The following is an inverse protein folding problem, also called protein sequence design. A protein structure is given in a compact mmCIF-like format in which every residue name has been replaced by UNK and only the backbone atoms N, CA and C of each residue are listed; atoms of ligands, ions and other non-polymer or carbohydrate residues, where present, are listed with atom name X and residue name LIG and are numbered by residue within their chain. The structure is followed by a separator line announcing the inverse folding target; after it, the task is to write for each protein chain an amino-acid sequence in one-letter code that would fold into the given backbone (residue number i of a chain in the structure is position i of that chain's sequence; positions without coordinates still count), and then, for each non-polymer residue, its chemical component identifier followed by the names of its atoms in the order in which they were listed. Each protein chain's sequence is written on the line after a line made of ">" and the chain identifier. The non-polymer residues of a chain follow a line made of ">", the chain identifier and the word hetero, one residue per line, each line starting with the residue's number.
data_IF_526509057194
#
_entry.id   IF_526509057194
#
_cell.length_a   1.000
_cell.length_b   1.000
_cell.length_c   1.000
_cell.angle_alpha   90.00
_cell.angle_beta   90.00
_cell.angle_gamma   90.00
#
_symmetry.space_group_name_H-M   'P 1'
#
loop_
_entity.id
_entity.type
_entity.pdbx_description
1 polymer ?
#
# COMPACT_ATOMS: atom_id res chain seq x y z
N UNK A 1 2.43 -13.04 -11.88
CA UNK A 1 3.55 -13.28 -10.92
C UNK A 1 3.89 -12.27 -10.51
N UNK A 2 4.50 -12.20 -9.46
CA UNK A 2 5.51 -11.32 -8.64
C UNK A 2 6.16 -11.69 -8.15
N UNK A 3 7.39 -10.56 -8.21
CA UNK A 3 8.31 -11.48 -7.19
C UNK A 3 9.00 -9.93 -5.88
N UNK A 4 9.46 -9.87 -5.49
CA UNK A 4 10.26 -8.77 -4.01
C UNK A 4 11.62 -9.69 -3.76
N UNK A 5 12.53 -8.77 -4.43
CA UNK A 5 13.83 -8.46 -3.47
C UNK A 5 13.79 -7.37 -2.39
N UNK A 6 14.36 -7.62 -1.38
CA UNK A 6 14.56 -6.71 -0.13
C UNK A 6 15.97 -6.95 0.47
N UNK A 7 16.66 -5.89 0.25
CA UNK A 7 17.98 -5.62 1.35
C UNK A 7 17.94 -4.35 2.51
N UNK A 8 18.29 -4.82 2.94
CA UNK A 8 18.54 -3.84 4.44
C UNK A 8 19.44 -4.29 5.28
N UNK A 9 20.22 -3.33 5.81
CA UNK A 9 21.20 -3.17 6.00
C UNK A 9 21.26 -1.72 7.38
N UNK A 10 21.51 -2.37 8.63
CA UNK A 10 21.33 -1.23 9.96
C UNK A 10 22.58 -1.14 10.34
N UNK A 11 22.80 -0.06 11.21
CA UNK A 11 24.09 -0.03 12.33
C UNK A 11 23.16 0.98 13.24
N UNK A 12 23.31 -0.23 14.85
CA UNK A 12 23.00 0.84 15.58
C UNK A 12 24.28 0.68 17.04
N UNK A 13 23.93 1.85 17.53
CA UNK A 13 24.68 2.13 18.81
C UNK A 13 24.28 2.45 20.31
N UNK A 14 24.55 1.99 21.20
CA UNK A 14 23.59 2.05 22.85
C UNK A 14 24.45 2.42 23.60
N UNK A 15 23.96 3.24 24.34
CA UNK A 15 24.82 3.59 25.68
C UNK A 15 24.17 3.52 27.24
N UNK A 16 24.36 3.12 27.85
CA UNK A 16 23.82 3.05 29.22
C UNK A 16 24.84 3.32 30.68
N UNK A 17 23.93 4.67 30.85
CA UNK A 17 24.98 5.62 31.97
C UNK A 17 24.45 5.46 33.02
N UNK A 18 25.05 4.96 34.31
CA UNK A 18 24.89 5.30 35.46
C UNK A 18 24.93 6.40 36.01
N UNK A 19 24.26 7.31 35.97
CA UNK A 19 24.64 9.15 36.94
C UNK A 19 24.80 9.50 38.23
N UNK A 20 24.24 8.07 38.78
CA UNK A 20 24.12 7.93 40.02
C UNK A 20 23.94 6.95 40.83
N UNK A 21 23.67 6.56 41.64
CA UNK A 21 23.61 5.11 42.41
C UNK A 21 21.60 4.93 42.37
N UNK A 22 20.52 6.42 42.15
CA UNK A 22 19.11 5.87 41.53
C UNK A 22 19.29 6.50 40.21
N UNK A 23 19.69 6.98 39.43
CA UNK A 23 19.47 8.00 38.27
C UNK A 23 20.45 6.74 37.32
N UNK A 24 19.43 6.57 36.22
CA UNK A 24 20.18 6.00 34.84
C UNK A 24 19.94 6.43 33.38
N UNK A 25 20.60 7.03 32.69
CA UNK A 25 20.38 7.19 31.38
C UNK A 25 20.88 6.35 30.27
N UNK A 26 19.78 5.83 29.33
CA UNK A 26 20.03 5.15 28.72
C UNK A 26 20.47 5.86 26.94
N UNK A 27 20.74 5.92 26.19
CA UNK A 27 20.77 6.78 25.00
C UNK A 27 21.03 5.95 23.77
N UNK A 28 20.33 5.82 22.38
CA UNK A 28 20.60 4.77 21.43
C UNK A 28 20.20 5.38 19.99
N UNK A 29 21.04 5.29 18.97
CA UNK A 29 21.21 5.74 17.66
C UNK A 29 21.03 4.68 16.82
N UNK A 30 20.31 4.42 15.89
CA UNK A 30 20.29 3.77 15.04
C UNK A 30 20.20 4.03 13.44
N UNK A 31 20.89 3.51 12.47
CA UNK A 31 21.00 3.54 11.30
C UNK A 31 20.32 2.85 10.10
N UNK A 32 18.98 2.99 9.38
CA UNK A 32 18.61 2.07 8.93
C UNK A 32 18.92 2.41 7.04
N UNK A 33 18.88 1.27 6.65
CA UNK A 33 19.30 1.85 4.67
C UNK A 33 17.94 0.61 4.36
N UNK A 34 17.06 0.74 3.27
CA UNK A 34 16.30 -0.37 2.75
C UNK A 34 15.97 -0.04 1.44
N UNK A 35 16.61 -1.09 0.96
CA UNK A 35 15.98 -1.13 -0.55
C UNK A 35 15.36 -2.22 -1.17
N UNK A 36 14.34 -2.15 -2.08
CA UNK A 36 13.44 -2.99 -2.51
C UNK A 36 13.51 -3.02 -4.07
N UNK A 37 13.08 -3.79 -4.58
CA UNK A 37 13.17 -4.52 -6.13
C UNK A 37 11.61 -4.88 -5.95
N UNK A 38 10.85 -4.51 -7.05
CA UNK A 38 9.98 -5.23 -7.32
C UNK A 38 9.58 -5.88 -8.56
N UNK A 39 9.07 -6.90 -9.14
CA UNK A 39 8.52 -7.20 -10.14
C UNK A 39 7.27 -7.63 -10.29
N UNK A 40 6.54 -7.22 -11.01
CA UNK A 40 5.00 -7.49 -11.07
C UNK A 40 4.32 -8.02 -12.71
N UNK A 41 4.20 -9.46 -12.74
CA UNK A 41 3.39 -9.48 -14.61
C UNK A 41 2.01 -10.00 -14.24
N UNK A 42 1.24 -8.94 -14.51
CA UNK A 42 -0.22 -8.99 -14.41
C UNK A 42 -0.60 -8.78 -15.93
N UNK A 43 -1.01 -10.19 -16.19
CA UNK A 43 -1.84 -10.28 -17.37
C UNK A 43 -3.32 -10.29 -17.27
N UNK A 44 -4.16 -9.72 -17.81
CA UNK A 44 -5.91 -9.40 -18.03
C UNK A 44 -6.29 -10.55 -18.91
N UNK A 45 -7.19 -11.19 -18.57
CA UNK A 45 -7.78 -12.00 -19.71
C UNK A 45 -9.05 -12.59 -19.31
N UNK A 46 -10.07 -11.09 -19.59
CA UNK A 46 -10.95 -11.25 -19.02
C UNK A 46 -11.93 -11.47 -20.10
N UNK A 47 -12.52 -12.25 -20.41
CA UNK A 47 -13.12 -13.49 -21.19
C UNK A 47 -14.12 -12.53 -21.67
N UNK A 48 -15.01 -12.05 -20.46
CA UNK A 48 -16.39 -11.37 -20.97
C UNK A 48 -15.79 -10.08 -21.22
N UNK A 49 -14.53 -8.92 -21.17
CA UNK A 49 -14.52 -8.13 -21.50
C UNK A 49 -13.79 -7.89 -23.14
N UNK A 50 -13.76 -9.16 -23.70
CA UNK A 50 -13.42 -9.57 -24.80
C UNK A 50 -14.64 -10.05 -25.65
N UNK A 51 -15.77 -9.82 -25.34
CA UNK A 51 -16.62 -10.43 -26.25
C UNK A 51 -17.36 -9.07 -26.67
N UNK A 52 -17.49 -9.20 -28.00
CA UNK A 52 -18.22 -8.28 -29.39
C UNK A 52 -19.75 -8.38 -29.41
N UNK A 53 -19.96 -7.54 -27.94
CA UNK A 53 -21.35 -7.46 -28.54
C UNK A 53 -22.35 -6.66 -29.56
N UNK A 54 -21.54 -5.87 -29.73
CA UNK A 54 -21.79 -5.40 -31.43
C UNK A 54 -21.65 -6.39 -32.76
N UNK A 55 -20.68 -7.05 -32.79
CA UNK A 55 -20.58 -8.45 -33.08
C UNK A 55 -21.79 -9.26 -32.96
N UNK A 56 -22.10 -9.65 -32.26
CA UNK A 56 -23.53 -10.57 -31.85
C UNK A 56 -24.24 -10.29 -31.74
N UNK A 57 -25.04 -8.77 -31.63
CA UNK A 57 -25.98 -7.74 -32.05
C UNK A 57 -26.41 -8.06 -33.71
N UNK A 58 -25.53 -7.83 -34.55
CA UNK A 58 -25.13 -7.86 -35.93
C UNK A 58 -25.77 -9.40 -36.40
N UNK A 59 -25.25 -10.20 -35.76
CA UNK A 59 -25.38 -11.61 -36.14
C UNK A 59 -26.93 -12.07 -35.79
N UNK A 60 -27.57 -11.91 -34.39
CA UNK A 60 -28.40 -11.54 -34.34
C UNK A 60 -29.49 -10.74 -35.08
N UNK A 61 -29.34 -10.07 -35.27
CA UNK A 61 -30.30 -9.06 -36.05
C UNK A 61 -30.24 -9.33 -37.73
N UNK A 62 -29.24 -10.17 -38.40
CA UNK A 62 -29.14 -10.85 -39.63
C UNK A 62 -29.84 -12.12 -39.53
N UNK A 63 -29.87 -12.67 -38.89
CA UNK A 63 -30.77 -14.13 -37.89
C UNK A 63 -32.49 -13.81 -38.07
N UNK A 64 -32.85 -12.41 -37.93
CA UNK A 64 -34.08 -11.56 -37.63
C UNK A 64 -34.38 -11.37 -38.89
N UNK A 65 -33.55 -11.35 -39.80
CA UNK A 65 -33.96 -11.07 -41.14
C UNK A 65 -33.71 -9.69 -42.01
N UNK A 66 -32.73 -9.21 -41.28
CA UNK A 66 -32.54 -7.59 -41.62
C UNK A 66 -31.38 -7.85 -42.52
N UNK A 67 -30.99 -7.02 -43.59
CA UNK A 67 -29.64 -7.21 -44.32
C UNK A 67 -28.66 -6.58 -43.65
N UNK A 68 -27.87 -7.20 -44.08
CA UNK A 68 -26.08 -7.41 -42.94
C UNK A 68 -25.80 -5.73 -42.74
N UNK A 69 -25.76 -4.88 -43.98
CA UNK A 69 -25.29 -3.27 -43.88
C UNK A 69 -26.53 -2.33 -42.95
N UNK A 70 -27.63 -2.90 -42.76
CA UNK A 70 -28.47 -2.36 -41.69
C UNK A 70 -28.66 -3.44 -40.27
N UNK A 71 -28.25 -4.08 -40.58
CA UNK A 71 -27.76 -5.02 -39.00
C UNK A 71 -26.92 -4.58 -38.49
N UNK A 72 -25.61 -4.37 -39.07
CA UNK A 72 -24.37 -3.75 -38.38
C UNK A 72 -24.41 -2.03 -37.82
N UNK A 73 -25.68 -1.35 -38.88
CA UNK A 73 -26.20 -0.01 -37.99
C UNK A 73 -26.89 -0.15 -37.00
N UNK A 74 -27.73 -0.71 -36.74
CA UNK A 74 -28.96 -1.17 -35.43
C UNK A 74 -28.21 -1.87 -34.71
N UNK A 75 -27.62 -2.50 -35.02
CA UNK A 75 -26.95 -3.63 -33.73
C UNK A 75 -25.45 -2.74 -32.67
N UNK A 76 -25.55 -0.94 -32.86
CA UNK A 76 -25.09 -0.04 -32.49
C UNK A 76 -26.05 1.34 -31.59
N UNK A 77 -27.10 0.49 -31.85
CA UNK A 77 -27.74 1.20 -31.12
C UNK A 77 -28.73 0.24 -29.79
N UNK A 78 -28.85 0.78 -29.18
CA UNK A 78 -29.70 -0.25 -27.24
C UNK A 78 -30.83 -0.46 -27.81
N UNK A 79 -31.55 0.26 -28.50
CA UNK A 79 -33.37 -0.38 -28.81
C UNK A 79 -33.31 -1.30 -29.62
N UNK A 80 -32.33 -1.39 -30.24
CA UNK A 80 -31.95 -3.13 -31.98
C UNK A 80 -31.40 -4.18 -30.73
N UNK A 81 -30.34 -3.66 -30.18
CA UNK A 81 -29.37 -4.45 -29.53
C UNK A 81 -28.88 -4.54 -28.08
N UNK A 82 -30.24 -5.71 -27.55
CA UNK A 82 -29.84 -5.75 -26.11
C UNK A 82 -28.97 -5.84 -25.49
N UNK A 83 -27.68 -6.53 -26.30
CA UNK A 83 -26.26 -6.44 -25.50
C UNK A 83 -25.79 -5.82 -25.46
N UNK A 84 -25.83 -4.34 -25.64
CA UNK A 84 -25.12 -3.26 -25.69
C UNK A 84 -25.02 -2.69 -24.35
N UNK A 85 -26.02 -2.58 -23.29
CA UNK A 85 -25.58 -1.87 -22.27
C UNK A 85 -25.14 -3.29 -21.18
N UNK A 86 -24.97 -4.33 -21.28
CA UNK A 86 -23.35 -5.22 -20.96
C UNK A 86 -22.10 -4.74 -21.63
N UNK A 87 -22.08 -3.90 -22.43
CA UNK A 87 -20.55 -3.35 -22.72
C UNK A 87 -20.06 -2.11 -21.16
N UNK A 88 -20.95 -1.74 -20.38
CA UNK A 88 -20.73 -1.01 -18.91
C UNK A 88 -20.12 -1.67 -18.08
N UNK A 89 -20.31 -3.13 -17.77
CA UNK A 89 -19.70 -4.33 -17.14
C UNK A 89 -18.49 -4.61 -18.11
N UNK A 90 -17.95 -4.39 -18.86
CA UNK A 90 -16.59 -4.61 -19.50
C UNK A 90 -15.43 -3.87 -18.82
N UNK A 91 -14.82 -4.35 -18.77
CA UNK A 91 -13.16 -3.67 -17.79
C UNK A 91 -13.77 -3.66 -16.65
N UNK A 92 -14.78 -3.89 -15.90
CA UNK A 92 -14.79 -3.69 -14.35
C UNK A 92 -14.44 -5.58 -13.58
N UNK A 93 -13.49 -5.23 -12.75
CA UNK A 93 -12.62 -4.03 -12.60
C UNK A 93 -11.64 -4.11 -13.91
N UNK A 94 -10.96 -2.85 -13.79
CA UNK A 94 -10.18 -2.63 -14.82
C UNK A 94 -8.44 -2.92 -14.28
N UNK A 95 -8.18 -3.78 -14.97
CA UNK A 95 -6.44 -3.63 -14.34
C UNK A 95 -5.47 -3.60 -15.29
N UNK A 96 -4.79 -2.54 -14.97
CA UNK A 96 -3.67 -2.27 -15.33
C UNK A 96 -2.00 -2.86 -15.53
N UNK A 97 -1.39 -3.37 -16.72
CA UNK A 97 -0.13 -4.30 -16.68
C UNK A 97 1.12 -3.54 -15.75
N UNK A 98 1.64 -4.46 -14.78
CA UNK A 98 2.98 -3.43 -14.41
C UNK A 98 3.99 -3.98 -15.63
N UNK A 99 5.37 -3.45 -15.68
CA UNK A 99 5.46 -2.11 -14.85
C UNK A 99 4.46 -0.70 -15.52
N UNK A 100 4.05 0.02 -15.23
CA UNK A 100 3.27 1.13 -15.73
C UNK A 100 4.22 2.16 -15.77
N UNK A 101 4.14 3.35 -16.72
CA UNK A 101 4.70 4.51 -16.72
C UNK A 101 5.68 5.41 -15.37
N UNK A 102 4.43 5.19 -14.67
CA UNK A 102 5.05 5.75 -13.86
C UNK A 102 5.85 5.27 -12.24
N UNK A 103 5.64 3.83 -12.42
CA UNK A 103 6.44 3.13 -11.12
C UNK A 103 7.50 2.32 -11.80
N UNK A 104 8.74 2.29 -11.68
CA UNK A 104 10.09 1.51 -11.76
C UNK A 104 9.93 0.43 -10.91
N UNK A 105 9.29 0.09 -10.02
CA UNK A 105 9.41 -0.88 -9.18
C UNK A 105 10.66 -1.31 -8.45
N UNK A 106 11.26 0.06 -7.89
CA UNK A 106 12.24 0.08 -7.12
C UNK A 106 12.15 1.25 -6.06
N UNK A 107 12.49 1.18 -4.59
CA UNK A 107 12.43 2.16 -3.57
C UNK A 107 13.89 1.70 -2.77
N UNK A 108 13.88 2.71 -2.39
CA UNK A 108 15.23 3.14 -1.75
C UNK A 108 15.07 4.47 -0.45
N UNK A 109 15.18 3.90 1.09
CA UNK A 109 14.81 4.54 1.79
C UNK A 109 15.74 4.12 3.29
N UNK A 110 16.50 5.66 3.64
CA UNK A 110 17.24 5.44 4.34
C UNK A 110 16.31 6.90 6.04
N UNK A 111 16.91 5.80 6.99
CA UNK A 111 16.62 7.07 8.51
C UNK A 111 17.60 6.88 9.74
N UNK A 112 17.50 7.58 10.57
CA UNK A 112 18.18 7.65 11.56
C UNK A 112 17.32 7.86 12.63
N UNK A 113 17.17 6.84 13.28
CA UNK A 113 16.03 6.65 14.27
C UNK A 113 16.95 6.89 15.86
N UNK A 114 16.08 7.10 16.86
CA UNK A 114 17.02 7.57 18.56
C UNK A 114 16.29 6.75 19.23
N UNK A 115 16.68 6.88 20.83
CA UNK A 115 16.30 6.21 21.81
C UNK A 115 16.73 7.30 23.17
N UNK A 116 16.20 7.79 23.68
CA UNK A 116 16.58 8.53 25.22
C UNK A 116 15.77 8.15 25.95
N UNK A 117 16.04 7.80 27.03
CA UNK A 117 15.76 7.37 28.33
C UNK A 117 16.03 7.56 29.76
N UNK A 118 15.27 7.88 30.87
CA UNK A 118 15.80 7.98 32.03
C UNK A 118 15.01 7.28 32.55
N UNK A 119 15.62 6.60 33.82
CA UNK A 119 15.23 6.21 34.81
C UNK A 119 15.48 6.59 36.09
N UNK A 120 14.54 6.24 37.63
CA UNK A 120 14.76 6.71 38.66
C UNK A 120 14.60 5.88 40.19
N UNK A 121 15.47 5.49 40.40
CA UNK A 121 14.89 4.77 41.34
C UNK A 121 14.65 5.27 42.52
N UNK A 122 13.02 5.57 43.36
CA UNK A 122 12.60 6.72 44.29
C UNK A 122 13.10 5.92 45.85
N UNK A 123 13.28 4.71 45.55
CA UNK A 123 13.30 3.25 46.57
C UNK A 123 13.81 2.05 46.12
N UNK A 124 14.10 0.83 46.84
CA UNK A 124 14.46 -0.24 46.24
C UNK A 124 13.14 -1.24 45.78
N UNK A 125 11.87 -0.41 45.93
CA UNK A 125 10.66 -1.15 45.04
C UNK A 125 10.49 -0.61 44.23
N UNK A 126 10.20 0.76 44.06
CA UNK A 126 10.08 1.61 43.26
C UNK A 126 10.70 2.50 42.11
N UNK A 127 10.30 2.05 40.63
CA UNK A 127 11.36 2.84 39.70
C UNK A 127 10.96 3.85 38.82
N UNK A 128 11.20 4.96 38.51
CA UNK A 128 9.83 5.64 37.97
C UNK A 128 10.82 5.65 36.19
N UNK A 129 10.06 5.78 34.85
CA UNK A 129 11.24 6.21 34.04
C UNK A 129 10.54 7.02 32.89
N UNK A 130 11.20 7.86 32.43
CA UNK A 130 10.19 8.82 31.14
C UNK A 130 11.53 8.71 29.68
N UNK A 131 11.37 8.43 28.84
CA UNK A 131 11.79 8.52 27.44
C UNK A 131 11.27 9.04 26.22
N UNK A 132 11.74 8.89 25.36
CA UNK A 132 11.40 9.60 23.71
C UNK A 132 12.35 8.17 23.00
N UNK A 133 11.52 8.18 21.78
CA UNK A 133 11.83 7.18 20.98
C UNK A 133 11.68 7.58 19.65
N UNK A 134 11.83 6.83 18.61
CA UNK A 134 11.50 7.24 17.36
C UNK A 134 11.27 5.70 16.20
N UNK A 135 10.70 5.72 15.43
CA UNK A 135 10.38 4.41 15.03
C UNK A 135 10.38 4.96 13.21
N UNK A 136 10.56 3.73 11.99
CA UNK A 136 11.19 4.18 11.11
C UNK A 136 10.04 2.99 10.52
N UNK A 137 9.51 2.71 9.16
CA UNK A 137 8.85 1.96 8.48
C UNK A 137 9.04 2.02 6.88
N UNK A 138 10.00 1.80 6.13
CA UNK A 138 10.48 2.34 4.66
C UNK A 138 8.64 1.69 3.60
N UNK A 139 9.11 1.90 2.46
CA UNK A 139 8.16 2.06 1.75
C UNK A 139 7.66 0.86 1.36
N UNK A 140 6.08 0.56 1.57
CA UNK A 140 5.62 -0.61 1.39
C UNK A 140 5.04 -0.88 -0.26
N UNK A 141 5.47 -1.91 -1.09
CA UNK A 141 4.89 -2.40 -2.57
C UNK A 141 3.93 -3.51 -1.91
N UNK A 142 2.79 -2.72 -2.70
CA UNK A 142 1.44 -4.09 -2.81
C UNK A 142 1.78 -4.50 -4.20
N UNK A 143 2.08 -5.67 -4.10
CA UNK A 143 2.54 -6.50 -4.99
C UNK A 143 0.82 -7.57 -5.02
N UNK A 144 -0.01 -7.17 -4.52
CA UNK A 144 -1.19 -7.73 -4.67
C UNK A 144 -1.64 -7.25 -6.02
N UNK A 145 -2.86 -8.05 -6.77
CA UNK A 145 -3.87 -7.47 -7.83
C UNK A 145 -3.92 -6.61 -7.81
N UNK A 146 -3.78 -5.31 -8.54
CA UNK A 146 -4.12 -3.80 -8.22
C UNK A 146 -4.53 -3.80 -9.51
N UNK A 147 -5.63 -2.70 -9.94
CA UNK A 147 -6.28 -2.06 -11.44
C UNK A 147 -5.93 -0.45 -10.95
N UNK A 148 -5.46 0.02 -10.27
CA UNK A 148 -5.23 1.54 -10.12
C UNK A 148 -4.04 1.73 -11.05
N UNK A 149 -4.57 2.84 -12.20
CA UNK A 149 -3.61 3.25 -12.83
C UNK A 149 -3.46 4.08 -12.72
N UNK A 150 -2.05 4.94 -13.06
CA UNK A 150 -1.72 6.18 -12.52
C UNK A 150 -1.91 7.19 -13.58
N UNK A 151 -2.04 8.81 -13.78
CA UNK A 151 -2.74 9.86 -14.20
C UNK A 151 -2.40 9.56 -15.52
N UNK A 152 -1.26 9.34 -16.43
CA UNK A 152 -1.21 8.72 -17.63
C UNK A 152 -2.23 7.62 -18.20
N UNK A 153 -1.66 6.53 -17.76
CA UNK A 153 -2.70 4.97 -18.28
C UNK A 153 -4.08 5.83 -18.14
N UNK A 154 -4.43 6.07 -17.34
CA UNK A 154 -5.77 6.50 -17.25
C UNK A 154 -6.67 8.03 -17.99
N UNK A 155 -5.69 8.42 -18.38
CA UNK A 155 -5.69 9.02 -19.43
C UNK A 155 -6.11 8.46 -21.27
N UNK A 156 -4.88 7.55 -21.30
CA UNK A 156 -4.86 6.50 -22.14
C UNK A 156 -6.16 5.70 -21.98
N UNK A 157 -6.57 5.46 -20.75
CA UNK A 157 -7.55 4.08 -21.07
C UNK A 157 -9.24 5.01 -20.74
N UNK A 158 -9.24 6.35 -20.96
CA UNK A 158 -10.42 7.31 -21.41
C UNK A 158 -10.45 7.22 -22.68
N UNK A 159 -9.38 7.68 -23.41
CA UNK A 159 -9.13 7.71 -24.85
C UNK A 159 -9.63 6.87 -25.62
N UNK A 160 -9.40 5.23 -25.04
CA UNK A 160 -9.83 4.57 -26.02
C UNK A 160 -11.22 3.65 -25.58
N UNK A 161 -12.20 4.95 -24.46
CA UNK A 161 -13.59 4.55 -24.49
C UNK A 161 -13.63 3.47 -23.07
N UNK A 162 -12.56 3.54 -22.37
CA UNK A 162 -13.04 2.15 -21.43
C UNK A 162 -13.81 3.17 -19.99
N UNK A 163 -14.78 2.52 -19.80
CA UNK A 163 -15.89 2.47 -18.86
C UNK A 163 -15.34 3.27 -17.61
N UNK A 164 -15.71 4.51 -16.92
CA UNK A 164 -14.68 5.20 -15.97
C UNK A 164 -15.67 3.79 -14.60
N UNK A 165 -14.87 2.91 -14.03
CA UNK A 165 -15.41 2.28 -12.78
C UNK A 165 -14.43 2.50 -11.72
N UNK A 166 -14.82 1.70 -10.76
CA UNK A 166 -14.72 1.91 -9.39
C UNK A 166 -13.12 1.89 -9.39
N UNK A 167 -12.40 0.99 -10.07
CA UNK A 167 -11.23 0.96 -10.02
C UNK A 167 -9.94 1.75 -10.95
N UNK A 168 -10.64 2.60 -11.17
CA UNK A 168 -10.07 3.64 -11.79
C UNK A 168 -9.82 5.05 -11.50
N UNK A 169 -9.70 5.23 -10.26
CA UNK A 169 -9.10 5.76 -9.10
C UNK A 169 -7.32 6.04 -9.90
N UNK A 170 -6.79 7.07 -9.74
CA UNK A 170 -5.24 7.05 -9.88
C UNK A 170 -5.00 6.98 -8.45
N UNK A 171 -3.38 6.37 -8.50
CA UNK A 171 -2.66 5.70 -7.16
C UNK A 171 -1.40 4.72 -7.82
N UNK A 172 -0.79 5.39 -6.67
CA UNK A 172 0.54 4.47 -6.38
C UNK A 172 0.13 2.96 -6.10
N UNK A 173 1.25 2.37 -6.11
CA UNK A 173 1.17 0.84 -6.05
C UNK A 173 2.33 0.55 -4.55
N UNK A 174 2.26 1.62 -3.80
CA UNK A 174 3.67 1.55 -2.32
C UNK A 174 2.47 2.81 -1.79
N UNK A 175 3.17 2.54 -0.61
CA UNK A 175 2.79 3.39 0.40
C UNK A 175 4.16 3.80 1.11
N UNK A 176 4.22 5.26 0.84
CA UNK A 176 5.75 6.19 1.66
C UNK A 176 5.97 5.42 2.92
N UNK A 177 7.18 5.71 3.28
CA UNK A 177 8.12 5.26 4.53
C UNK A 177 7.25 6.43 5.42
N UNK A 178 6.96 5.44 6.72
CA UNK A 178 6.34 5.89 7.97
C UNK A 178 6.97 6.26 8.63
N UNK A 179 7.70 7.09 9.51
CA UNK A 179 8.35 7.82 10.61
C UNK A 179 7.08 7.92 12.10
N UNK A 180 7.94 7.61 13.35
CA UNK A 180 6.68 7.86 14.18
C UNK A 180 7.79 8.27 15.35
N UNK A 181 7.31 9.26 16.27
CA UNK A 181 7.81 9.73 17.20
C UNK A 181 6.75 9.30 18.97
N UNK A 182 7.45 8.47 19.98
CA UNK A 182 6.88 8.13 20.98
C UNK A 182 7.07 8.70 22.34
N UNK A 183 6.67 9.24 23.52
CA UNK A 183 6.98 9.72 24.32
C UNK A 183 6.12 8.92 25.22
N UNK A 184 7.38 8.24 26.51
CA UNK A 184 6.71 7.38 27.28
C UNK A 184 6.92 7.75 28.88
N UNK A 185 5.91 7.58 29.61
CA UNK A 185 6.75 8.25 31.26
C UNK A 185 5.81 6.51 31.52
N UNK A 186 6.66 5.69 33.12
CA UNK A 186 5.75 4.78 33.40
C UNK A 186 7.02 4.55 34.52
N UNK A 187 6.65 3.68 35.30
CA UNK A 187 6.55 3.11 36.69
C UNK A 187 6.80 1.76 37.03
N UNK A 188 7.98 1.43 37.67
CA UNK A 188 7.66 -0.45 38.07
C UNK A 188 7.85 -0.15 39.52
N UNK A 189 7.07 -0.94 40.13
CA UNK A 189 6.43 -1.23 40.73
C UNK A 189 6.51 -2.65 41.75
N UNK A 190 8.08 -3.08 42.50
CA UNK A 190 8.20 -4.42 43.04
C UNK A 190 7.21 -4.57 44.55
N UNK A 191 6.74 -5.42 44.20
CA UNK A 191 5.42 -6.02 45.69
C UNK A 191 6.03 -7.53 46.14
N UNK A 192 6.06 -8.05 47.22
CA UNK A 192 6.52 -9.28 47.76
C UNK A 192 6.37 -10.28 46.91
N UNK A 193 5.45 -10.06 46.29
CA UNK A 193 4.97 -11.49 45.67
C UNK A 193 4.31 -11.30 43.79
N UNK A 194 5.20 -9.93 43.43
CA UNK A 194 4.94 -9.97 41.84
C UNK A 194 5.44 -8.51 41.76
N UNK A 195 4.95 -7.83 40.52
CA UNK A 195 5.25 -6.54 40.13
C UNK A 195 4.18 -5.78 39.65
N UNK A 196 4.17 -4.89 39.49
CA UNK A 196 3.08 -4.08 38.92
C UNK A 196 3.85 -3.18 37.76
N UNK A 197 3.90 -3.03 36.55
CA UNK A 197 4.09 -2.10 35.52
C UNK A 197 2.71 -0.85 35.01
N UNK A 198 3.11 -0.10 35.28
CA UNK A 198 2.24 0.94 34.90
C UNK A 198 2.77 2.06 33.57
N UNK A 199 2.83 2.01 32.43
CA UNK A 199 3.05 3.22 31.32
C UNK A 199 1.85 4.05 30.72
N UNK A 200 2.33 5.21 30.60
CA UNK A 200 1.38 6.01 29.34
C UNK A 200 2.81 6.42 28.82
N UNK A 201 1.93 6.22 27.38
CA UNK A 201 2.61 6.93 26.32
C UNK A 201 1.55 7.69 25.27
N UNK A 202 2.39 8.85 24.16
CA UNK A 202 2.16 9.71 23.35
C UNK A 202 2.41 9.67 22.07
N UNK A 203 2.01 8.80 21.06
CA UNK A 203 2.41 8.52 19.57
C UNK A 203 2.22 9.34 18.72
N UNK A 204 2.83 10.12 17.84
CA UNK A 204 2.56 10.72 16.55
C UNK A 204 3.07 9.82 15.18
#
# INVERSE_FOLDING_TARGET
>A
TSAQDNSTMSLFAQVDIQVSEKLNALLGVSYIEDEKEVSYNQINTAVFSNLDFVGAGTMGLIAAGFPPAQAAVLARDPAFNALLPLQALQFIPQFVNFPNAAQDGKSKDDNVDYTAKLSYALNDAVNIYGGVSTGFKATAWNISRDSRPDATEKAALIAAGTPAGPNTGVGTRYANPEEAEVFELGAKIYLPNGYLNIAMFDQK
#
